data_IF_224389691260
#
_entry.id   IF_224389691260
#
_cell.length_a   1.000
_cell.length_b   1.000
_cell.length_c   1.000
_cell.angle_alpha   90.00
_cell.angle_beta   90.00
_cell.angle_gamma   90.00
#
_symmetry.space_group_name_H-M   'P 1'
#
loop_
_entity.id
_entity.type
_entity.pdbx_description
1 polymer ?
#
# COMPACT_ATOMS: atom_id res chain seq x y z
N UNK A 1 -11.19 -3.37 1.59
CA UNK A 1 -12.67 -3.86 1.98
C UNK A 1 -13.66 -2.70 1.75
N UNK A 2 -13.37 -2.04 3.19
CA UNK A 2 -14.10 -1.09 3.43
C UNK A 2 -13.89 0.45 2.44
N UNK A 3 -13.65 0.60 2.29
CA UNK A 3 -13.52 1.98 1.35
C UNK A 3 -14.30 1.15 -0.51
N UNK A 4 -14.25 0.02 -0.91
CA UNK A 4 -15.23 -0.62 -1.72
C UNK A 4 -16.82 -0.66 -1.25
N UNK A 5 -16.91 -1.09 -0.32
CA UNK A 5 -18.24 -1.32 0.18
C UNK A 5 -18.87 -0.86 1.02
N UNK A 6 -18.70 0.02 1.74
CA UNK A 6 -18.60 0.79 3.23
C UNK A 6 -19.25 0.08 4.44
N UNK A 7 -19.46 -1.23 4.13
CA UNK A 7 -19.70 -2.49 4.77
C UNK A 7 -18.73 -2.10 6.48
N UNK A 8 -19.41 -1.90 7.86
CA UNK A 8 -18.87 -1.54 8.42
C UNK A 8 -18.04 -2.88 9.54
N UNK A 9 -18.57 -3.93 9.13
CA UNK A 9 -17.55 -5.03 9.74
C UNK A 9 -16.09 -5.02 9.56
N UNK A 10 -15.39 -4.86 8.36
CA UNK A 10 -14.57 -4.39 7.87
C UNK A 10 -13.47 -3.49 8.94
N UNK A 11 -14.09 -2.53 9.26
CA UNK A 11 -13.83 -1.47 10.25
C UNK A 11 -13.73 -2.21 11.99
N UNK A 12 -14.50 -3.14 11.79
CA UNK A 12 -14.61 -3.14 13.17
C UNK A 12 -13.64 -4.93 13.70
N UNK A 13 -13.72 -5.47 12.38
CA UNK A 13 -12.44 -6.63 12.39
C UNK A 13 -10.97 -5.44 12.50
N UNK A 14 -10.69 -4.65 11.69
CA UNK A 14 -9.64 -3.93 11.87
C UNK A 14 -9.13 -3.34 12.80
N UNK A 15 -10.56 -3.02 13.68
CA UNK A 15 -10.23 -2.81 15.18
C UNK A 15 -9.76 -3.79 15.85
N UNK A 16 -10.46 -4.36 15.86
CA UNK A 16 -10.12 -5.93 17.15
C UNK A 16 -8.67 -6.27 16.85
N UNK A 17 -8.10 -6.24 15.18
CA UNK A 17 -6.98 -6.59 15.08
C UNK A 17 -6.29 -5.58 15.99
N UNK A 18 -6.19 -3.96 15.66
CA UNK A 18 -5.50 -3.29 16.05
C UNK A 18 -5.28 -3.36 17.64
N UNK A 19 -6.57 -3.79 18.28
CA UNK A 19 -6.37 -4.21 20.04
C UNK A 19 -5.63 -5.62 20.14
N UNK A 20 -5.76 -6.32 19.59
CA UNK A 20 -4.81 -7.40 19.70
C UNK A 20 -3.00 -7.05 19.50
N UNK A 21 -2.78 -6.34 18.43
CA UNK A 21 -1.36 -5.77 18.07
C UNK A 21 -1.34 -4.96 19.71
N UNK A 22 -1.76 -4.06 19.69
CA UNK A 22 -1.59 -3.41 21.45
C UNK A 22 -1.33 -3.79 22.01
N UNK A 23 -2.19 -5.14 22.76
CA UNK A 23 -2.51 -5.98 24.12
C UNK A 23 -1.33 -7.02 23.93
N UNK A 24 -0.80 -7.69 22.91
CA UNK A 24 0.03 -8.44 22.62
C UNK A 24 1.26 -8.23 21.93
N UNK A 25 1.39 -7.07 21.31
CA UNK A 25 2.55 -6.96 20.53
C UNK A 25 3.37 -6.13 20.93
N UNK A 26 2.91 -4.72 21.82
CA UNK A 26 3.69 -4.10 22.40
C UNK A 26 4.76 -4.63 23.40
N UNK A 27 6.06 -3.10 23.20
CA UNK A 27 7.13 -3.58 24.08
C UNK A 27 7.02 -2.20 24.67
N UNK A 28 8.32 -2.04 25.25
CA UNK A 28 8.81 -0.35 26.18
C UNK A 28 9.36 0.61 24.86
N UNK A 29 9.86 -0.19 23.50
CA UNK A 29 10.39 0.75 22.79
C UNK A 29 9.62 0.54 20.89
N UNK A 30 8.63 -0.17 21.02
CA UNK A 30 7.90 -0.24 19.74
C UNK A 30 6.93 -1.26 20.28
N UNK A 31 6.88 -2.47 18.84
CA UNK A 31 6.23 -3.26 18.66
C UNK A 31 7.07 -4.66 18.54
N UNK A 32 6.32 -5.64 18.72
CA UNK A 32 7.25 -7.11 18.03
C UNK A 32 6.35 -7.92 17.31
N UNK A 33 7.06 -9.30 16.66
CA UNK A 33 6.11 -10.08 16.31
C UNK A 33 5.91 -11.56 17.44
N UNK A 34 5.04 -12.03 17.49
CA UNK A 34 5.20 -13.33 17.97
C UNK A 34 5.50 -14.66 17.55
N UNK A 35 5.69 -15.58 18.18
CA UNK A 35 5.84 -16.91 17.95
C UNK A 35 4.55 -17.84 17.33
N UNK A 36 3.41 -17.33 18.37
CA UNK A 36 2.26 -18.37 17.48
C UNK A 36 1.37 -17.75 18.69
N UNK A 37 0.46 -17.15 17.68
CA UNK A 37 -1.10 -16.55 17.93
C UNK A 37 -1.88 -17.31 19.25
N UNK A 38 -1.67 -18.78 19.42
CA UNK A 38 -2.45 -19.60 19.86
C UNK A 38 -2.15 -20.15 21.56
N UNK A 39 -0.86 -19.29 21.53
CA UNK A 39 0.11 -19.14 23.44
C UNK A 39 -0.51 -17.95 23.92
N UNK A 40 -1.11 -18.31 24.84
CA UNK A 40 -1.51 -17.14 26.15
C UNK A 40 -0.64 -17.34 27.28
N UNK A 41 0.31 -16.86 28.10
CA UNK A 41 0.73 -15.34 27.13
C UNK A 41 1.38 -15.36 25.68
N UNK A 42 1.07 -14.94 25.08
CA UNK A 42 2.48 -14.63 24.01
C UNK A 42 3.85 -14.17 24.36
N UNK A 43 4.47 -15.24 23.29
CA UNK A 43 5.92 -15.64 23.50
C UNK A 43 6.38 -14.57 22.08
N UNK A 44 6.89 -13.31 22.49
CA UNK A 44 7.91 -11.90 21.58
C UNK A 44 8.82 -12.84 20.88
N UNK A 45 9.00 -12.43 19.50
CA UNK A 45 10.01 -13.01 18.95
C UNK A 45 11.61 -11.62 18.55
N UNK A 46 10.65 -10.70 19.49
CA UNK A 46 12.28 -9.53 20.12
C UNK A 46 12.14 -8.59 18.66
N UNK A 47 11.56 -8.82 17.56
CA UNK A 47 11.40 -8.48 15.98
C UNK A 47 10.40 -7.43 15.68
N UNK A 48 10.65 -6.10 15.15
CA UNK A 48 9.52 -5.42 15.06
C UNK A 48 9.96 -5.26 13.26
N UNK A 49 9.33 -5.99 12.24
CA UNK A 49 9.81 -5.73 10.85
C UNK A 49 9.02 -4.30 10.25
N UNK A 50 9.71 -4.24 9.39
CA UNK A 50 9.88 -2.79 8.41
C UNK A 50 8.16 -2.81 7.86
N UNK A 51 7.66 -3.62 7.39
CA UNK A 51 6.25 -3.70 6.66
C UNK A 51 5.20 -3.79 8.10
N UNK A 52 5.81 -3.46 9.04
CA UNK A 52 4.93 -3.93 10.55
C UNK A 52 4.03 -1.47 10.08
N UNK A 53 5.20 -0.63 10.22
CA UNK A 53 5.09 0.45 9.69
C UNK A 53 4.26 1.18 8.58
N UNK A 54 5.40 0.44 7.24
CA UNK A 54 4.83 0.88 6.12
C UNK A 54 3.62 0.08 5.60
N UNK A 55 2.95 -1.22 6.09
CA UNK A 55 1.87 -1.50 5.60
C UNK A 55 0.94 -1.67 6.60
N UNK A 56 0.75 -2.43 8.03
CA UNK A 56 0.15 -2.46 8.88
C UNK A 56 -0.17 -1.71 9.46
N UNK A 57 0.64 -0.45 9.99
CA UNK A 57 0.11 0.28 10.27
C UNK A 57 -0.89 1.69 9.36
N UNK A 58 -0.22 2.02 7.98
CA UNK A 58 -0.54 2.69 6.71
C UNK A 58 -2.20 2.31 6.53
N UNK A 59 -2.63 0.88 6.54
CA UNK A 59 -3.38 0.17 6.11
C UNK A 59 -4.90 0.31 7.32
N UNK A 60 -4.21 0.27 8.40
CA UNK A 60 -5.12 0.22 9.95
C UNK A 60 -5.53 1.74 9.70
N UNK A 61 -4.50 2.79 9.32
CA UNK A 61 -4.67 4.33 9.31
C UNK A 61 -5.54 4.98 8.44
N UNK A 62 -5.73 4.33 7.02
CA UNK A 62 -6.07 4.19 5.94
C UNK A 62 -7.51 3.89 6.20
N UNK A 63 -7.89 2.55 6.84
CA UNK A 63 -9.21 2.56 7.11
C UNK A 63 -10.44 2.78 7.69
N UNK A 64 -9.45 3.31 8.57
CA UNK A 64 -10.51 4.58 9.20
C UNK A 64 -10.22 6.47 9.03
N UNK A 65 -9.49 6.51 7.90
CA UNK A 65 -9.46 7.79 7.07
C UNK A 65 -10.67 7.91 6.60
N UNK A 66 -10.74 9.71 5.95
CA UNK A 66 -11.51 9.69 5.68
C UNK A 66 -11.48 8.81 4.03
N UNK A 67 -12.10 8.67 2.74
CA UNK A 67 -12.17 8.41 1.58
C UNK A 67 -11.24 8.99 0.91
N UNK A 68 -11.70 10.63 0.96
CA UNK A 68 -11.10 11.61 0.22
C UNK A 68 -8.91 11.34 0.20
N UNK A 69 -8.50 10.69 1.39
CA UNK A 69 -7.14 10.51 1.33
C UNK A 69 -6.72 9.34 0.49
N UNK A 70 -5.81 9.47 -0.46
CA UNK A 70 -5.52 8.33 -1.00
C UNK A 70 -6.99 7.62 -1.60
N UNK A 71 -7.73 8.14 -2.20
CA UNK A 71 -8.92 7.63 -3.03
C UNK A 71 -8.79 6.57 -4.25
N UNK A 72 -9.19 5.50 -4.06
CA UNK A 72 -8.52 4.32 -4.57
C UNK A 72 -9.45 4.52 -6.32
N UNK A 73 -9.70 5.60 -6.76
CA UNK A 73 -10.09 5.89 -7.81
C UNK A 73 -9.24 6.43 -8.92
N UNK A 74 -7.86 7.10 -7.85
CA UNK A 74 -6.50 7.93 -8.19
C UNK A 74 -5.60 7.03 -8.05
N UNK A 75 -5.94 6.09 -6.97
CA UNK A 75 -4.19 5.51 -6.53
C UNK A 75 -4.38 4.00 -6.20
N UNK A 76 -3.25 3.67 -6.65
CA UNK A 76 -3.34 2.03 -6.32
C UNK A 76 -2.14 1.90 -5.59
N UNK A 77 -2.42 0.49 -5.03
CA UNK A 77 -0.96 0.81 -3.87
C UNK A 77 -0.61 -0.98 -4.49
N UNK A 78 1.05 -0.87 -4.17
CA UNK A 78 1.72 -2.18 -4.70
C UNK A 78 1.98 -3.00 -3.49
N UNK A 79 2.54 -3.89 -3.87
CA UNK A 79 2.76 -4.82 -2.23
C UNK A 79 3.14 -4.33 -0.87
N UNK A 80 3.96 -3.25 -1.30
CA UNK A 80 4.36 -2.78 0.03
C UNK A 80 4.01 -1.37 0.56
N UNK A 81 2.54 -1.53 0.13
CA UNK A 81 1.72 -0.73 0.52
C UNK A 81 2.22 0.90 -0.04
N UNK A 82 2.93 1.44 -1.36
CA UNK A 82 3.43 2.78 -1.84
C UNK A 82 2.25 2.86 -2.64
N UNK A 83 2.01 4.05 -2.54
CA UNK A 83 0.61 4.60 -3.01
C UNK A 83 1.48 5.10 -4.98
N UNK A 84 0.97 4.65 -5.96
CA UNK A 84 0.87 4.81 -7.27
C UNK A 84 -0.09 5.79 -7.59
N UNK A 85 -0.21 6.91 -8.26
CA UNK A 85 -1.11 7.54 -8.78
C UNK A 85 -1.71 6.72 -10.17
N UNK A 86 -2.66 6.70 -10.38
CA UNK A 86 -3.34 6.25 -11.52
C UNK A 86 -3.36 7.28 -13.06
N UNK A 87 -2.54 7.37 -14.02
CA UNK A 87 -2.38 7.87 -14.65
C UNK A 87 -3.95 8.44 -15.74
N UNK A 88 -4.08 9.99 -15.52
CA UNK A 88 -5.47 10.30 -16.17
C UNK A 88 -6.52 10.43 -15.29
N UNK A 89 -6.33 9.81 -14.20
CA UNK A 89 -7.22 9.86 -12.73
C UNK A 89 -7.02 10.58 -12.20
N UNK A 90 -5.26 10.76 -11.88
CA UNK A 90 -5.15 11.43 -10.54
C UNK A 90 -4.38 12.91 -11.25
N UNK A 91 -4.86 13.85 -10.16
CA UNK A 91 -4.61 15.30 -10.34
C UNK A 91 -2.74 16.17 -10.64
N UNK A 92 -2.35 14.69 -9.92
CA UNK A 92 -0.86 15.48 -10.35
C UNK A 92 -0.35 14.52 -11.46
N UNK A 93 -1.21 13.89 -12.46
CA UNK A 93 -0.51 13.04 -13.82
C UNK A 93 -1.90 12.52 -14.21
N UNK A 94 -2.21 13.90 -15.23
CA UNK A 94 -2.99 14.34 -16.03
C UNK A 94 -2.84 13.31 -17.00
N UNK A 95 -3.72 12.90 -17.82
CA UNK A 95 -3.55 12.35 -19.23
C UNK A 95 -2.67 12.64 -20.27
N UNK A 96 -2.81 13.80 -20.46
CA UNK A 96 -1.49 14.42 -21.45
C UNK A 96 0.00 14.37 -20.70
N UNK A 97 0.10 13.96 -19.62
CA UNK A 97 1.82 13.51 -19.58
C UNK A 97 1.61 12.17 -19.37
N UNK A 98 0.54 11.55 -19.72
CA UNK A 98 0.83 9.81 -19.71
C UNK A 98 0.96 9.59 -21.49
N UNK A 99 1.04 10.44 -22.54
CA UNK A 99 0.76 9.85 -24.03
C UNK A 99 2.31 10.70 -24.44
N UNK A 100 3.00 10.96 -23.63
CA UNK A 100 4.56 11.72 -23.87
C UNK A 100 5.22 10.30 -23.63
N UNK A 101 5.06 9.51 -23.25
CA UNK A 101 5.95 8.30 -22.77
C UNK A 101 6.17 7.35 -24.16
N UNK A 102 4.79 7.05 -24.59
CA UNK A 102 4.61 6.02 -25.41
C UNK A 102 5.15 6.46 -27.45
N UNK A 103 5.82 7.59 -27.33
CA UNK A 103 6.07 8.37 -28.66
C UNK A 103 7.62 8.28 -28.73
N UNK A 104 7.98 8.29 -27.80
CA UNK A 104 9.90 8.09 -27.52
C UNK A 104 10.48 6.59 -27.72
N UNK A 105 9.53 5.80 -27.66
CA UNK A 105 9.90 4.00 -28.28
C UNK A 105 10.01 4.12 -29.47
N UNK A 106 9.34 4.53 -30.08
CA UNK A 106 8.83 4.39 -31.82
C UNK A 106 9.52 4.94 -32.94
N UNK A 107 10.39 5.82 -32.48
CA UNK A 107 11.35 6.64 -32.96
C UNK A 107 13.04 6.21 -33.20
N UNK A 108 13.54 4.89 -32.37
CA UNK A 108 14.46 4.63 -32.41
C UNK A 108 14.91 3.38 -32.93
N UNK A 109 13.59 3.01 -33.88
CA UNK A 109 14.36 1.66 -34.94
C UNK A 109 14.37 1.71 -36.22
N UNK A 110 13.54 2.94 -36.76
CA UNK A 110 13.75 3.37 -37.89
C UNK A 110 15.47 3.71 -38.57
N UNK A 111 16.38 3.40 -37.54
CA UNK A 111 17.56 4.16 -37.81
C UNK A 111 18.53 3.07 -38.07
N UNK A 112 18.22 1.69 -38.30
CA UNK A 112 19.26 0.97 -38.31
C UNK A 112 19.30 0.28 -39.36
N UNK A 113 18.11 0.27 -40.76
CA UNK A 113 17.85 -0.33 -41.98
C UNK A 113 18.51 0.02 -43.21
N UNK A 114 19.62 1.32 -42.90
CA UNK A 114 19.83 1.47 -44.32
C UNK A 114 21.45 1.79 -44.28
N UNK A 115 22.23 0.88 -43.75
CA UNK A 115 23.89 0.72 -43.41
C UNK A 115 24.20 -0.65 -44.13
N UNK A 116 23.83 -0.83 -45.08
CA UNK A 116 24.90 -2.12 -45.99
C UNK A 116 24.02 -1.75 -47.17
N UNK A 117 25.18 -1.11 -48.13
CA UNK A 117 25.28 -1.95 -49.61
C UNK A 117 27.45 -1.17 -49.48
#
# INVERSE_FOLDING_TARGET
>A
MWRLTHDNRYREYAWEAAQAIFEHCRTESGYTGIYNVMNKPAIKDNTQQSFFLAETLKYLYLIFSNDKLLPLDEWVFNTEAHPLPICGHNSAYPASTCIHNNNNNVKNDNNRSNARI
#
